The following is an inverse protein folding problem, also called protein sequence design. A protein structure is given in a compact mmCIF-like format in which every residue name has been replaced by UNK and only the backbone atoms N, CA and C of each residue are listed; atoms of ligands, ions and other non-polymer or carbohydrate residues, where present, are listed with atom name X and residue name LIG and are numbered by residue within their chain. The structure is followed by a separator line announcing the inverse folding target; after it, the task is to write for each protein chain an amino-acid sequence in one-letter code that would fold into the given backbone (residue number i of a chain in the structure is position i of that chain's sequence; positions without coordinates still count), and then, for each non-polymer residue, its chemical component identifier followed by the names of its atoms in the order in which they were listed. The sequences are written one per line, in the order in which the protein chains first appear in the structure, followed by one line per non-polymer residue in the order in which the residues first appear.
data_IF_677693071948
#
_entry.id   IF_677693071948
#
_cell.length_a   1.000
_cell.length_b   1.000
_cell.length_c   1.000
_cell.angle_alpha   90.00
_cell.angle_beta   90.00
_cell.angle_gamma   90.00
#
_symmetry.space_group_name_H-M   'P 1'
#
loop_
_entity.id
_entity.type
_entity.pdbx_description
1 polymer ?
#
# COMPACT_ATOMS: atom_id res chain seq x y z
N UNK A 1 8.44 -13.18 4.95
CA UNK A 1 7.78 -11.98 4.89
C UNK A 1 7.44 -11.38 6.11
N UNK A 2 8.23 -10.69 7.13
CA UNK A 2 7.30 -9.88 8.56
C UNK A 2 6.30 -9.75 8.29
N UNK A 3 6.54 -8.50 7.75
CA UNK A 3 5.61 -7.49 7.76
C UNK A 3 4.36 -7.49 7.01
N UNK A 4 4.14 -8.40 6.31
CA UNK A 4 2.76 -8.87 5.58
C UNK A 4 2.16 -9.91 6.21
N UNK A 5 2.81 -10.53 6.83
CA UNK A 5 2.13 -11.42 7.95
C UNK A 5 1.45 -10.54 9.14
N UNK A 6 2.05 -9.76 9.53
CA UNK A 6 1.87 -8.85 11.00
C UNK A 6 0.40 -8.03 10.08
N UNK A 7 0.53 -7.64 8.80
CA UNK A 7 -0.40 -6.89 8.33
C UNK A 7 -1.78 -7.46 8.15
N UNK A 8 -1.63 -8.87 8.00
CA UNK A 8 -2.63 -9.91 7.68
C UNK A 8 -3.38 -9.51 9.35
N UNK A 9 -2.70 -10.34 10.12
CA UNK A 9 -3.35 -10.57 11.54
C UNK A 9 -3.40 -9.29 11.42
N UNK A 10 -2.71 -7.88 11.88
CA UNK A 10 -3.63 -5.72 12.12
C UNK A 10 -4.96 -6.31 11.46
N UNK A 11 -4.97 -6.26 10.14
CA UNK A 11 -6.60 -6.30 8.96
C UNK A 11 -7.33 -7.13 9.47
N UNK A 12 -7.03 -8.23 10.07
CA UNK A 12 -8.16 -9.51 10.40
C UNK A 12 -8.65 -9.01 11.99
N UNK A 13 -7.89 -8.43 12.71
CA UNK A 13 -8.36 -7.97 13.73
C UNK A 13 -8.91 -6.37 13.64
N UNK A 14 -8.31 -5.47 12.87
CA UNK A 14 -8.50 -3.75 13.26
C UNK A 14 -9.56 -3.46 12.09
N UNK A 15 -9.52 -3.90 10.82
CA UNK A 15 -10.07 -3.78 9.60
C UNK A 15 -11.18 -4.91 9.26
N UNK A 16 -12.00 -5.82 10.50
CA UNK A 16 -12.70 -7.31 10.09
C UNK A 16 -13.64 -6.23 9.30
N UNK A 17 -14.66 -4.78 9.05
CA UNK A 17 -15.14 -4.57 8.16
C UNK A 17 -15.03 -5.03 6.56
N UNK A 18 -13.40 -4.19 6.61
CA UNK A 18 -12.59 -4.83 5.21
C UNK A 18 -12.63 -5.75 4.46
N UNK A 19 -12.30 -6.55 5.73
CA UNK A 19 -11.69 -8.05 5.64
C UNK A 19 -12.53 -9.06 5.36
N UNK A 20 -13.83 -8.57 6.15
CA UNK A 20 -15.05 -9.70 5.38
C UNK A 20 -15.64 -9.20 3.54
N UNK A 21 -15.36 -8.35 3.17
CA UNK A 21 -15.63 -7.83 2.22
C UNK A 21 -15.02 -8.96 1.13
N UNK A 22 -15.59 -9.50 0.08
CA UNK A 22 -15.54 -10.46 -0.94
C UNK A 22 -14.19 -10.04 -1.93
N UNK A 23 -13.14 -10.42 -2.14
CA UNK A 23 -11.84 -10.27 -2.49
C UNK A 23 -11.88 -8.95 -3.69
N UNK A 24 -12.94 -9.05 -4.89
CA UNK A 24 -12.92 -8.12 -5.58
C UNK A 24 -13.40 -6.53 -5.07
N UNK A 25 -13.98 -6.37 -3.71
CA UNK A 25 -14.55 -5.55 -2.99
C UNK A 25 -13.14 -4.65 -2.71
N UNK A 26 -12.54 -5.74 -1.72
CA UNK A 26 -11.84 -5.29 -1.34
C UNK A 26 -10.21 -4.98 -1.89
N UNK A 27 -10.41 -5.40 -3.30
CA UNK A 27 -8.98 -4.77 -4.09
C UNK A 27 -9.24 -3.26 -4.75
N UNK A 28 -10.65 -3.17 -5.01
CA UNK A 28 -11.68 -1.77 -5.82
C UNK A 28 -10.97 -0.79 -4.33
N UNK A 29 -11.46 -1.16 -3.10
CA UNK A 29 -10.70 -0.55 -1.88
C UNK A 29 -9.55 -0.17 -2.01
N UNK A 30 -8.70 -0.69 -2.11
CA UNK A 30 -7.47 -0.83 -1.99
C UNK A 30 -7.00 0.59 -3.33
N UNK A 31 -7.26 -0.16 -4.22
CA UNK A 31 -7.32 1.35 -5.71
C UNK A 31 -7.63 2.41 -5.50
N UNK A 32 -8.70 2.65 -4.50
CA UNK A 32 -9.16 4.02 -4.45
C UNK A 32 -8.64 4.20 -3.35
N UNK A 33 -7.68 3.71 -2.67
CA UNK A 33 -6.56 4.13 -1.39
C UNK A 33 -5.04 4.57 -2.17
N UNK A 34 -5.06 3.97 -2.98
CA UNK A 34 -3.85 4.46 -3.64
C UNK A 34 -3.78 5.14 -4.83
N UNK A 35 -4.98 6.00 -5.29
CA UNK A 35 -5.23 7.15 -5.99
C UNK A 35 -5.58 8.58 -4.89
N UNK A 36 -6.19 8.09 -3.80
CA UNK A 36 -6.26 9.30 -2.49
C UNK A 36 -4.69 9.55 -2.18
N UNK A 37 -4.23 8.30 -1.83
CA UNK A 37 -2.40 8.57 -1.35
C UNK A 37 -1.80 9.61 -2.53
N UNK A 38 -1.91 9.20 -3.81
CA UNK A 38 -0.99 9.56 -4.60
C UNK A 38 -1.52 11.22 -4.69
N UNK A 39 -2.69 11.60 -4.76
CA UNK A 39 -3.11 12.97 -4.65
C UNK A 39 -3.30 13.38 -3.34
N UNK A 40 -2.69 13.40 -2.24
CA UNK A 40 -1.96 13.54 -1.19
C UNK A 40 -0.71 14.26 -1.25
N UNK A 41 0.16 12.80 -1.94
CA UNK A 41 1.89 12.90 -2.57
C UNK A 41 2.02 14.16 -3.00
N UNK A 42 0.47 14.13 -4.13
CA UNK A 42 1.16 15.58 -5.16
C UNK A 42 0.60 16.92 -4.60
N UNK A 43 -0.38 17.12 -3.80
CA UNK A 43 -0.38 18.10 -2.70
C UNK A 43 0.68 18.70 -1.86
N UNK A 44 1.63 17.84 -1.21
CA UNK A 44 2.29 17.68 -0.07
C UNK A 44 3.11 18.79 -1.13
N UNK A 45 3.59 20.23 -0.31
CA UNK A 45 4.90 20.91 -0.30
C UNK A 45 6.22 20.19 0.52
N UNK A 46 5.73 19.83 1.56
CA UNK A 46 6.43 19.81 2.75
C UNK A 46 6.75 18.30 2.96
N UNK A 47 8.00 17.35 3.39
CA UNK A 47 7.92 16.51 3.73
C UNK A 47 7.52 15.87 4.62
N UNK A 48 7.19 16.47 5.53
CA UNK A 48 6.11 16.47 7.25
C UNK A 48 4.93 15.56 6.66
N UNK A 49 4.09 15.49 5.19
CA UNK A 49 3.13 15.32 4.86
C UNK A 49 2.85 13.97 4.19
N UNK A 50 4.21 13.68 3.97
CA UNK A 50 5.08 12.85 2.77
C UNK A 50 5.19 11.35 3.45
N UNK A 51 5.65 11.25 4.83
CA UNK A 51 5.94 10.28 5.28
C UNK A 51 4.89 9.47 6.11
N UNK A 52 3.72 10.29 6.55
CA UNK A 52 2.46 9.25 6.82
C UNK A 52 1.93 8.96 5.56
N UNK A 53 1.63 9.62 4.60
CA UNK A 53 1.35 9.07 3.83
C UNK A 53 1.74 8.27 2.71
N UNK A 54 3.16 7.94 2.73
CA UNK A 54 3.92 6.98 2.36
C UNK A 54 3.57 5.37 3.25
N UNK A 55 3.43 5.94 4.24
CA UNK A 55 3.92 4.54 5.77
C UNK A 55 1.89 4.25 5.03
N UNK A 56 0.99 4.68 5.15
CA UNK A 56 -0.10 4.42 4.94
C UNK A 56 -0.27 3.69 4.14
N UNK A 57 -0.13 4.19 2.88
CA UNK A 57 0.35 3.59 1.00
C UNK A 57 0.76 2.03 1.39
N UNK A 58 1.94 2.09 2.17
CA UNK A 58 2.67 0.88 2.17
C UNK A 58 1.68 -0.19 2.85
N UNK A 59 1.43 0.08 4.16
CA UNK A 59 0.14 -0.73 5.00
C UNK A 59 -0.99 -1.30 3.56
N UNK A 60 -1.56 -0.40 2.78
CA UNK A 60 -2.19 -0.75 1.96
C UNK A 60 -1.86 -1.98 1.14
N UNK A 61 -0.66 -1.39 0.48
CA UNK A 61 0.31 -1.98 -0.51
C UNK A 61 0.33 -3.78 0.02
N UNK A 62 0.73 -4.18 1.38
CA UNK A 62 0.71 -5.17 2.15
C UNK A 62 -0.73 -5.95 2.00
N UNK A 63 -1.56 -5.25 2.71
CA UNK A 63 -3.21 -5.66 2.40
C UNK A 63 -4.23 -6.41 0.67
N UNK A 64 -3.43 -5.20 0.10
CA UNK A 64 -3.33 -5.32 -1.43
C UNK A 64 -2.95 -6.83 -1.92
N UNK A 65 -1.10 -7.09 -1.73
CA UNK A 65 -0.29 -8.30 -1.23
C UNK A 65 -0.97 -10.13 -1.45
N UNK A 66 -1.89 -9.51 0.27
CA UNK A 66 -1.95 -10.92 0.97
C UNK A 66 -3.31 -10.87 0.49
N UNK A 67 -4.33 -10.00 -0.10
CA UNK A 67 -5.70 -10.10 -1.29
C UNK A 67 -5.17 -10.81 -2.77
N UNK A 68 -4.06 -10.09 -2.95
CA UNK A 68 -3.63 -10.94 -4.37
C UNK A 68 -3.13 -12.64 -4.38
N UNK A 69 -2.42 -13.24 -3.15
CA UNK A 69 -1.63 -14.28 -2.72
C UNK A 69 -0.39 -13.54 -3.47
N UNK A 70 -0.20 -12.51 -2.94
CA UNK A 70 1.56 -11.93 -3.78
C UNK A 70 2.58 -12.41 -2.64
N UNK A 71 3.36 -13.18 -2.67
CA UNK A 71 4.28 -13.46 -1.85
C UNK A 71 5.23 -12.40 -2.11
N UNK A 72 5.73 -11.64 -1.53
CA UNK A 72 6.68 -10.33 -1.29
C UNK A 72 7.99 -10.79 -0.72
N UNK A 73 8.07 -12.07 -0.76
CA UNK A 73 9.59 -12.19 -0.22
C UNK A 73 10.43 -12.30 -1.22
N UNK A 74 9.90 -12.61 -2.26
CA UNK A 74 10.12 -12.62 -3.88
C UNK A 74 10.56 -11.44 -4.40
N UNK A 75 10.10 -10.34 -3.41
CA UNK A 75 10.67 -8.89 -4.02
C UNK A 75 12.17 -8.63 -4.04
N UNK A 76 12.25 -8.22 -4.73
CA UNK A 76 13.58 -7.43 -5.14
C UNK A 76 13.63 -6.15 -5.06
N UNK A 77 14.14 -5.61 -3.77
CA UNK A 77 13.97 -3.86 -3.80
C UNK A 77 15.72 -3.07 -4.69
N UNK A 78 14.94 -2.28 -4.99
CA UNK A 78 16.39 -1.42 -5.88
C UNK A 78 17.50 -1.30 -4.62
N UNK A 79 18.16 -1.51 -5.24
CA UNK A 79 19.90 -0.76 -4.09
C UNK A 79 19.97 0.35 -4.27
N UNK A 80 19.54 1.24 -5.12
CA UNK A 80 19.58 2.60 -4.88
C UNK A 80 18.23 3.45 -5.09
N UNK A 81 18.21 4.91 -4.40
CA UNK A 81 16.69 5.22 -4.40
C UNK A 81 16.81 5.49 -6.00
N UNK A 82 15.61 5.83 -6.36
CA UNK A 82 15.13 6.78 -7.45
C UNK A 82 15.09 7.92 -6.97
N UNK A 83 15.60 9.17 -7.96
CA UNK A 83 15.05 10.51 -7.31
C UNK A 83 13.29 10.75 -7.00
N UNK A 84 12.88 10.92 -5.88
CA UNK A 84 11.44 11.54 -5.30
C UNK A 84 10.68 11.74 -6.10
N UNK A 85 10.82 12.63 -7.26
CA UNK A 85 10.41 13.06 -8.81
C UNK A 85 9.81 11.80 -9.62
N UNK A 86 10.90 10.78 -9.74
CA UNK A 86 10.86 9.71 -10.70
C UNK A 86 10.22 8.78 -9.84
N UNK A 87 10.42 8.50 -9.05
CA UNK A 87 9.50 7.87 -8.06
C UNK A 87 8.02 7.84 -7.82
N UNK A 88 8.10 9.34 -7.62
CA UNK A 88 6.30 10.04 -7.54
C UNK A 88 5.13 9.51 -8.86
N UNK A 89 5.99 9.94 -10.22
CA UNK A 89 5.68 9.42 -11.51
C UNK A 89 5.28 8.24 -11.59
N UNK A 90 6.42 7.45 -11.06
CA UNK A 90 6.45 5.64 -11.19
C UNK A 90 5.45 5.23 -10.42
N UNK A 91 4.87 5.84 -8.85
CA UNK A 91 3.87 5.30 -8.39
C UNK A 91 2.41 6.29 -9.04
N UNK A 92 2.28 6.94 -9.84
CA UNK A 92 1.07 7.47 -10.10
C UNK A 92 1.01 6.40 -11.77
N UNK A 93 1.48 6.05 -12.09
CA UNK A 93 1.17 5.00 -12.98
C UNK A 93 1.17 3.78 -12.70
N UNK A 94 1.69 3.21 -11.37
CA UNK A 94 1.07 2.28 -10.71
C UNK A 94 -0.09 2.31 -10.24
N UNK A 95 -0.75 3.31 -9.69
CA UNK A 95 -1.44 3.37 -8.96
C UNK A 95 -2.81 3.47 -10.41
N UNK A 96 -2.54 3.72 -11.48
CA UNK A 96 -3.22 3.89 -12.51
C UNK A 96 -3.88 2.27 -12.91
N UNK A 97 -2.41 2.06 -13.13
CA UNK A 97 -2.86 0.22 -13.70
C UNK A 97 -3.07 -0.37 -12.64
N UNK A 98 -3.19 -0.05 -11.02
CA UNK A 98 -3.79 -1.04 -10.36
C UNK A 98 -5.57 -0.41 -10.04
N UNK A 99 -6.11 0.88 -10.85
CA UNK A 99 -7.18 1.36 -10.76
C UNK A 99 -8.19 0.44 -12.12
N UNK A 100 -6.79 0.60 -13.69
CA UNK A 100 -7.09 0.06 -14.76
C UNK A 100 -7.80 -1.69 -13.93
N UNK A 101 -6.77 -2.80 -13.26
CA UNK A 101 -6.88 -3.47 -12.94
C UNK A 101 -8.39 -3.93 -12.04
N UNK A 102 -8.88 -2.48 -11.25
CA UNK A 102 -10.08 -2.76 -10.78
C UNK A 102 -11.22 -2.51 -11.47
N UNK A 103 -11.22 -1.86 -13.03
CA UNK A 103 -12.18 -1.75 -13.99
C UNK A 103 -12.23 -3.15 -14.55
N UNK A 104 -11.24 -3.68 -14.88
CA UNK A 104 -11.19 -5.21 -15.54
C UNK A 104 -12.32 -6.61 -14.93
N UNK A 105 -12.29 -6.17 -13.46
CA UNK A 105 -13.13 -7.24 -12.49
C UNK A 105 -14.48 -6.91 -13.26
N UNK A 106 -15.01 -5.27 -13.23
CA UNK A 106 -16.11 -4.74 -13.72
C UNK A 106 -16.60 -5.55 -15.07
N UNK A 107 -15.45 -5.64 -16.15
CA UNK A 107 -15.57 -5.93 -17.70
C UNK A 107 -15.44 -7.53 -16.97
N UNK A 108 -15.01 -8.51 -15.93
CA UNK A 108 -14.64 -9.18 -16.43
C UNK A 108 -13.74 -10.21 -17.14
N UNK A 109 -12.35 -9.06 -17.09
CA UNK A 109 -11.40 -9.41 -17.65
C UNK A 109 -10.17 -9.73 -16.96
N UNK A 110 -8.85 -10.22 -17.46
CA UNK A 110 -7.73 -10.87 -16.48
C UNK A 110 -6.98 -9.60 -15.88
N UNK A 111 -7.07 -9.58 -14.53
CA UNK A 111 -6.82 -8.77 -14.03
C UNK A 111 -5.50 -8.87 -13.12
N UNK A 112 -5.31 -10.24 -12.45
CA UNK A 112 -4.36 -9.88 -11.39
C UNK A 112 -3.02 -10.15 -11.77
N UNK A 113 -2.19 -10.46 -12.89
CA UNK A 113 -1.38 -10.07 -13.06
C UNK A 113 -0.70 -8.32 -13.19
N UNK A 114 -1.64 -7.81 -14.07
CA UNK A 114 -1.58 -6.38 -13.55
C UNK A 114 -1.43 -5.57 -12.25
N UNK A 115 -2.80 -6.02 -11.48
CA UNK A 115 -2.78 -6.15 -10.15
C UNK A 115 -1.76 -6.27 -9.32
N UNK A 116 -0.56 -7.31 -9.52
CA UNK A 116 0.46 -7.73 -8.95
C UNK A 116 1.21 -6.89 -9.21
N UNK A 117 1.40 -6.64 -10.59
CA UNK A 117 2.81 -5.94 -11.16
C UNK A 117 2.59 -4.22 -10.96
N UNK A 118 1.31 -3.81 -10.52
CA UNK A 118 1.28 -2.21 -9.82
C UNK A 118 1.19 -1.81 -8.93
N UNK A 119 1.11 -3.54 -8.50
CA UNK A 119 1.40 -3.26 -6.57
C UNK A 119 2.56 -3.85 -6.28
N UNK A 120 3.32 -4.42 -6.79
CA UNK A 120 5.12 -4.34 -6.97
C UNK A 120 5.54 -3.04 -7.04
N UNK A 121 5.45 -2.43 -7.69
CA UNK A 121 5.90 -1.10 -8.29
C UNK A 121 5.66 -0.04 -7.53
N UNK A 122 4.56 0.37 -6.71
CA UNK A 122 4.16 0.98 -5.53
C UNK A 122 5.02 0.77 -4.28
N UNK A 123 4.87 -0.48 -4.07
CA UNK A 123 5.73 -1.15 -2.79
C UNK A 123 7.50 -0.63 -2.99
N UNK A 124 8.14 -0.69 -4.28
CA UNK A 124 9.60 -0.29 -4.83
C UNK A 124 9.54 1.06 -4.27
N UNK A 125 8.28 2.03 -5.36
CA UNK A 125 8.45 3.11 -5.81
C UNK A 125 8.91 3.69 -4.03
N UNK A 126 7.57 2.88 -3.01
CA UNK A 126 7.56 3.53 -1.32
C UNK A 126 8.71 3.53 -0.84
N UNK A 127 9.11 1.94 -0.92
CA UNK A 127 10.99 2.33 -0.65
C UNK A 127 12.02 3.09 -1.24
N UNK A 128 11.70 3.22 -2.34
CA UNK A 128 12.96 4.32 -2.97
C UNK A 128 12.89 5.72 -2.54
N UNK A 129 11.25 6.13 -2.14
CA UNK A 129 11.04 7.47 -1.17
C UNK A 129 11.42 7.55 -0.02
N UNK A 130 11.47 6.05 0.16
CA UNK A 130 11.95 6.38 1.98
C UNK A 130 13.26 6.59 2.50
N UNK A 131 13.80 5.88 1.33
CA UNK A 131 15.65 5.54 1.26
C UNK A 131 15.86 7.45 0.76
N UNK A 132 15.64 7.86 -0.16
CA UNK A 132 15.09 9.42 -0.17
C UNK A 132 15.42 10.45 0.96
N UNK A 133 14.34 10.06 0.85
CA UNK A 133 13.98 10.57 2.53
C UNK A 133 14.22 10.48 3.48
N UNK A 134 15.13 9.71 3.81
CA UNK A 134 16.46 9.56 4.72
C UNK A 134 15.02 8.88 6.08
N UNK A 135 13.77 8.19 5.91
CA UNK A 135 13.08 8.27 7.19
C UNK A 135 13.17 6.67 7.29
N UNK A 136 12.88 6.09 8.71
CA UNK A 136 12.38 4.69 8.90
C UNK A 136 11.56 4.18 8.59
N UNK A 137 10.81 3.46 7.71
CA UNK A 137 9.87 2.87 7.14
C UNK A 137 9.09 1.62 8.10
N UNK A 138 10.21 1.08 8.16
CA UNK A 138 9.96 -0.11 8.94
C UNK A 138 9.19 0.36 10.73
N UNK A 139 10.20 1.41 10.86
CA UNK A 139 9.09 2.15 12.63
C UNK A 139 8.17 2.71 11.96
N UNK A 140 8.09 3.60 11.08
CA UNK A 140 7.00 4.51 10.74
C UNK A 140 5.89 3.58 10.67
N UNK A 141 5.90 2.44 10.22
CA UNK A 141 4.84 0.64 10.65
C UNK A 141 4.17 0.96 11.54
N UNK A 142 5.56 0.43 12.32
CA UNK A 142 4.89 0.39 13.91
C UNK A 142 4.40 1.18 14.35
N UNK A 143 4.72 2.34 14.66
CA UNK A 143 4.13 3.47 14.98
C UNK A 143 2.79 3.63 14.71
N UNK A 144 3.11 3.68 13.27
CA UNK A 144 1.42 3.60 13.00
C UNK A 144 0.27 2.49 12.89
N UNK A 145 1.02 1.34 13.24
CA UNK A 145 -0.10 0.16 13.66
C UNK A 145 -0.51 0.34 15.20
N UNK A 146 0.26 1.22 16.21
CA UNK A 146 0.02 1.48 17.77
C UNK A 146 -1.10 2.59 17.31
N UNK A 147 -1.01 3.60 16.81
CA UNK A 147 -2.04 4.53 16.75
C UNK A 147 -3.14 4.01 15.96
N UNK A 148 -3.30 3.46 15.06
CA UNK A 148 -4.46 2.35 14.22
C UNK A 148 -5.22 1.39 15.31
N UNK A 149 -4.82 0.94 16.38
CA UNK A 149 -4.93 -0.20 17.55
C UNK A 149 -6.18 0.98 18.52
N UNK A 150 -4.96 1.57 18.57
CA UNK A 150 -6.26 2.83 19.59
C UNK A 150 -7.22 2.90 19.20
N UNK A 151 -7.72 3.16 17.90
CA UNK A 151 -9.17 3.58 17.14
C UNK A 151 -9.72 2.10 17.47
N UNK A 152 -10.07 1.21 17.25
CA UNK A 152 -10.57 0.05 17.69
C UNK A 152 -10.61 -0.34 19.18
N UNK A 153 -11.19 0.81 19.47
CA UNK A 153 -11.20 0.90 21.16
C UNK A 153 -12.14 -0.44 21.74
N UNK A 154 -13.03 -0.84 20.58
CA UNK A 154 -14.01 -1.62 20.99
C UNK A 154 -13.39 -3.37 20.56
N UNK A 155 -12.67 -3.63 20.74
CA UNK A 155 -11.74 -5.12 20.57
C UNK A 155 -11.09 -5.30 21.96
N UNK A 156 -11.74 -5.78 22.61
CA UNK A 156 -10.70 -6.63 23.80
C UNK A 156 -9.04 -7.14 23.37
N UNK A 157 -8.26 -6.93 24.43
CA UNK A 157 -6.48 -7.83 23.80
C UNK A 157 -6.48 -8.82 23.88
#
# INVERSE_FOLDING_TARGET
MRLQKEQHKHDCRNHADIHSLHKVERLKHYGLHFCKYLGRLARSSEAVDVQPTLTDAFLVALSAANTLHQDLSRLTFPYKSLATKEAFYTFADAAGRFADACEKIDHIEEFVEMARAANRDIIVCIGSMALDLQFDLQKSIKDRRSQLRERAFYIED
#
